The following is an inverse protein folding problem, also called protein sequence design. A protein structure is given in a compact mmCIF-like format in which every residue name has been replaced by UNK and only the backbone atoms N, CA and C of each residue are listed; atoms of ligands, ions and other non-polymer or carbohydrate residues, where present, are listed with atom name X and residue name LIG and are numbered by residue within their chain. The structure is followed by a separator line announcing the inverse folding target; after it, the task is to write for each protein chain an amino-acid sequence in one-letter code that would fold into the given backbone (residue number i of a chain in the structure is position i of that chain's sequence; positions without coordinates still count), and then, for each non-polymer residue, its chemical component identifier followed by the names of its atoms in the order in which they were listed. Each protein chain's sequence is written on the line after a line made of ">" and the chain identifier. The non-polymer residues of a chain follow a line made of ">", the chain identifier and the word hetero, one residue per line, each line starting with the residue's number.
data_IF_959181075664
#
_entry.id   IF_959181075664
#
_cell.length_a   1.000
_cell.length_b   1.000
_cell.length_c   1.000
_cell.angle_alpha   90.00
_cell.angle_beta   90.00
_cell.angle_gamma   90.00
#
_symmetry.space_group_name_H-M   'P 1'
#
loop_
_entity.id
_entity.type
_entity.pdbx_description
1 polymer ?
#
# COMPACT_ATOMS: atom_id res chain seq x y z
N UNK A 1 -71.20 34.03 -17.54
CA UNK A 1 -70.76 32.90 -17.25
C UNK A 1 -69.26 32.83 -17.76
N UNK A 2 -68.24 33.45 -17.03
CA UNK A 2 -67.06 32.73 -17.54
C UNK A 2 -66.33 31.47 -17.08
N UNK A 3 -66.06 30.96 -18.28
CA UNK A 3 -65.69 29.45 -17.86
C UNK A 3 -63.68 29.86 -17.48
N UNK A 4 -63.44 29.66 -16.40
CA UNK A 4 -62.16 29.52 -15.61
C UNK A 4 -61.57 28.51 -16.28
N UNK A 5 -60.56 29.25 -17.10
CA UNK A 5 -59.32 27.75 -17.70
C UNK A 5 -58.89 27.10 -16.75
N UNK A 6 -58.96 25.62 -17.14
CA UNK A 6 -58.10 24.54 -16.16
C UNK A 6 -56.54 25.12 -16.12
N UNK A 7 -55.85 24.75 -15.26
CA UNK A 7 -54.47 24.94 -15.55
C UNK A 7 -53.95 23.69 -15.48
N UNK A 8 -53.63 23.11 -16.96
CA UNK A 8 -53.04 21.70 -16.80
C UNK A 8 -51.24 21.68 -16.25
N UNK A 9 -51.00 21.12 -15.30
CA UNK A 9 -49.88 20.80 -14.76
C UNK A 9 -48.77 20.52 -15.74
N UNK A 10 -47.87 20.97 -15.93
CA UNK A 10 -46.88 19.91 -16.50
C UNK A 10 -46.23 18.57 -16.07
N UNK A 11 -45.98 17.98 -15.91
CA UNK A 11 -44.92 16.27 -15.81
C UNK A 11 -43.72 17.55 -14.90
N UNK A 12 -43.44 17.81 -15.45
CA UNK A 12 -42.29 19.15 -14.45
C UNK A 12 -42.82 19.62 -13.71
N UNK A 13 -43.92 20.13 -13.51
CA UNK A 13 -44.22 21.33 -12.00
C UNK A 13 -45.24 20.08 -11.18
N UNK A 14 -45.44 18.87 -11.97
CA UNK A 14 -45.63 17.66 -10.64
C UNK A 14 -44.46 17.19 -9.96
N UNK A 15 -43.35 17.14 -10.69
CA UNK A 15 -42.19 16.45 -9.90
C UNK A 15 -41.49 18.02 -8.75
N UNK A 16 -41.33 18.51 -9.48
CA UNK A 16 -40.90 19.96 -8.67
C UNK A 16 -41.67 20.15 -7.26
N UNK A 17 -42.94 19.56 -7.54
CA UNK A 17 -44.05 19.59 -6.11
C UNK A 17 -43.82 18.94 -5.83
N UNK A 18 -43.32 17.41 -5.90
CA UNK A 18 -43.18 15.96 -5.18
C UNK A 18 -42.09 16.19 -4.24
N UNK A 19 -40.73 16.94 -5.10
CA UNK A 19 -39.34 17.04 -4.25
C UNK A 19 -40.23 17.61 -3.42
N UNK A 20 -40.75 19.02 -3.47
CA UNK A 20 -40.77 19.92 -2.47
C UNK A 20 -41.48 19.48 -1.32
N UNK A 21 -42.34 18.43 -1.24
CA UNK A 21 -43.12 17.81 -0.30
C UNK A 21 -42.10 16.89 0.65
N UNK A 22 -41.72 16.04 -0.77
CA UNK A 22 -40.42 15.31 0.35
C UNK A 22 -39.20 16.11 1.05
N UNK A 23 -39.28 17.09 0.96
CA UNK A 23 -37.77 17.92 1.63
C UNK A 23 -38.67 18.52 2.45
N UNK A 24 -39.82 19.03 2.78
CA UNK A 24 -41.02 19.55 3.96
C UNK A 24 -41.29 17.96 4.44
N UNK A 25 -40.42 17.50 5.30
CA UNK A 25 -40.94 16.39 6.32
C UNK A 25 -42.43 16.58 7.02
N UNK A 26 -42.59 15.32 7.38
CA UNK A 26 -44.66 14.77 7.10
C UNK A 26 -45.22 15.61 8.06
N UNK A 27 -44.85 16.65 8.84
CA UNK A 27 -45.07 16.93 9.92
C UNK A 27 -46.34 18.04 9.96
N UNK A 28 -46.13 18.64 9.15
CA UNK A 28 -46.77 20.03 8.63
C UNK A 28 -47.75 20.46 7.94
N UNK A 29 -48.55 19.84 6.50
CA UNK A 29 -48.82 20.35 5.59
C UNK A 29 -50.54 19.66 5.39
N UNK A 30 -50.29 18.88 6.57
CA UNK A 30 -52.56 18.04 6.38
C UNK A 30 -53.14 19.35 6.41
N UNK A 31 -53.07 20.69 6.56
CA UNK A 31 -54.35 21.43 7.34
C UNK A 31 -54.44 22.25 6.23
N UNK A 32 -53.66 22.64 4.79
CA UNK A 32 -53.31 23.49 4.07
C UNK A 32 -53.94 23.32 2.66
N UNK A 33 -54.23 21.94 2.67
CA UNK A 33 -54.98 21.36 1.41
C UNK A 33 -56.10 20.43 1.39
N UNK A 34 -57.58 21.06 1.60
CA UNK A 34 -58.49 20.67 1.04
C UNK A 34 -58.47 20.70 -0.90
N UNK A 35 -57.88 19.64 -1.87
CA UNK A 35 -58.51 19.34 -2.81
C UNK A 35 -59.71 18.24 -2.48
N UNK A 36 -60.84 17.67 -3.67
CA UNK A 36 -61.45 16.81 -3.46
C UNK A 36 -60.53 15.29 -3.40
N UNK A 37 -60.88 14.61 -2.42
CA UNK A 37 -60.55 13.31 -1.63
C UNK A 37 -60.33 12.20 -3.04
N UNK A 38 -60.89 12.21 -4.19
CA UNK A 38 -60.73 11.28 -5.06
C UNK A 38 -59.38 11.55 -5.73
N UNK A 39 -58.65 12.64 -5.89
CA UNK A 39 -57.53 13.19 -6.53
C UNK A 39 -56.06 12.64 -5.78
N UNK A 40 -56.43 13.00 -4.31
CA UNK A 40 -55.25 12.38 -3.71
C UNK A 40 -54.85 10.90 -3.39
N UNK A 41 -56.19 10.06 -3.49
CA UNK A 41 -55.85 8.23 -3.98
C UNK A 41 -55.31 8.31 -4.87
N UNK A 42 -56.05 8.74 -5.94
CA UNK A 42 -55.24 8.61 -7.18
C UNK A 42 -53.73 8.69 -7.04
N UNK A 43 -53.29 9.83 -6.83
CA UNK A 43 -51.84 10.58 -6.86
C UNK A 43 -51.12 9.11 -6.00
N UNK A 44 -51.52 9.36 -4.46
CA UNK A 44 -50.82 8.47 -4.09
C UNK A 44 -50.73 7.24 -4.61
N UNK A 45 -51.52 6.38 -4.89
CA UNK A 45 -51.57 5.03 -5.69
C UNK A 45 -50.51 5.48 -6.83
N UNK A 46 -50.78 6.42 -7.90
CA UNK A 46 -49.35 6.48 -8.50
C UNK A 46 -48.11 6.65 -8.32
N UNK A 47 -47.69 7.39 -7.21
CA UNK A 47 -46.54 7.35 -6.02
C UNK A 47 -46.06 6.29 -5.42
N UNK A 48 -47.05 5.38 -4.75
CA UNK A 48 -46.70 4.28 -4.60
C UNK A 48 -46.15 2.92 -5.65
N UNK A 49 -46.83 3.01 -6.93
CA UNK A 49 -46.67 2.07 -8.00
C UNK A 49 -45.05 2.82 -8.61
N UNK A 50 -45.24 3.88 -8.54
CA UNK A 50 -43.84 4.40 -9.37
C UNK A 50 -42.32 4.63 -8.01
N UNK A 51 -42.42 4.00 -7.00
CA UNK A 51 -41.89 3.65 -5.72
C UNK A 51 -41.46 1.86 -5.87
N UNK A 52 -42.75 1.37 -6.32
CA UNK A 52 -42.40 -0.17 -6.46
C UNK A 52 -41.55 -0.79 -7.73
N UNK A 53 -42.22 0.19 -8.68
CA UNK A 53 -41.34 0.53 -10.39
C UNK A 53 -39.85 0.43 -9.72
N UNK A 54 -39.27 1.65 -9.15
CA UNK A 54 -38.05 2.36 -8.95
C UNK A 54 -36.93 1.14 -7.91
N UNK A 55 -38.09 0.66 -6.78
CA UNK A 55 -36.88 -0.60 -6.27
C UNK A 55 -36.96 -1.90 -7.22
N UNK A 56 -37.96 -1.85 -8.31
CA UNK A 56 -37.25 -3.65 -8.97
C UNK A 56 -36.79 -2.96 -10.38
N UNK A 57 -36.42 -1.63 -10.58
CA UNK A 57 -35.28 -1.48 -11.54
C UNK A 57 -33.90 -1.16 -10.74
N UNK A 58 -33.90 -1.12 -9.15
CA UNK A 58 -32.49 -0.79 -8.42
C UNK A 58 -32.22 -2.43 -8.39
N UNK A 59 -33.08 -3.47 -8.02
CA UNK A 59 -33.11 -4.83 -7.48
C UNK A 59 -32.68 -4.87 -9.26
N UNK A 60 -33.28 -5.24 -10.72
CA UNK A 60 -32.89 -5.29 -11.72
C UNK A 60 -31.36 -4.81 -11.85
N UNK A 61 -31.16 -3.78 -11.64
CA UNK A 61 -29.76 -3.21 -11.94
C UNK A 61 -29.12 -4.02 -11.01
N UNK A 62 -29.15 -4.34 -9.74
CA UNK A 62 -28.22 -5.09 -8.84
C UNK A 62 -27.54 -6.36 -9.46
N UNK A 63 -29.07 -6.98 -9.64
CA UNK A 63 -28.68 -8.67 -10.27
C UNK A 63 -27.98 -8.92 -11.43
N UNK A 64 -28.37 -7.30 -12.54
CA UNK A 64 -27.29 -7.74 -13.59
C UNK A 64 -25.58 -7.69 -13.25
N UNK A 65 -25.58 -6.40 -12.35
CA UNK A 65 -24.55 -6.30 -11.96
C UNK A 65 -23.55 -6.93 -11.54
N UNK A 66 -24.08 -8.14 -10.74
CA UNK A 66 -23.70 -8.86 -9.69
C UNK A 66 -23.88 -10.50 -10.70
N UNK A 67 -24.61 -10.46 -12.18
CA UNK A 67 -24.31 -11.56 -12.93
C UNK A 67 -23.09 -11.67 -13.69
N UNK A 68 -22.84 -9.65 -14.62
CA UNK A 68 -21.87 -9.51 -14.85
C UNK A 68 -20.19 -9.25 -14.07
N UNK A 69 -20.44 -9.44 -12.44
CA UNK A 69 -19.15 -9.68 -12.28
C UNK A 69 -18.85 -11.11 -12.10
N UNK A 70 -20.01 -12.44 -11.78
CA UNK A 70 -19.70 -13.40 -11.67
C UNK A 70 -19.18 -14.06 -12.90
N UNK A 71 -19.93 -13.33 -13.87
CA UNK A 71 -19.28 -14.15 -15.68
C UNK A 71 -17.87 -13.53 -16.19
N UNK A 72 -17.20 -12.32 -15.53
CA UNK A 72 -15.97 -11.47 -15.37
C UNK A 72 -14.79 -12.51 -14.47
N UNK A 73 -15.54 -13.18 -13.08
CA UNK A 73 -14.75 -14.02 -12.32
C UNK A 73 -14.42 -14.83 -12.89
N UNK A 74 -15.23 -15.57 -13.52
CA UNK A 74 -15.65 -17.22 -14.24
C UNK A 74 -14.14 -17.07 -15.73
N UNK A 75 -13.90 -15.86 -16.43
CA UNK A 75 -13.37 -15.30 -17.48
C UNK A 75 -11.80 -15.53 -16.73
N UNK A 76 -11.98 -14.96 -15.88
CA UNK A 76 -10.67 -14.55 -15.05
C UNK A 76 -10.40 -15.81 -14.13
N UNK A 77 -10.89 -16.65 -13.61
CA UNK A 77 -10.52 -18.25 -13.51
C UNK A 77 -9.93 -19.02 -14.58
N UNK A 78 -10.68 -18.92 -15.89
CA UNK A 78 -9.99 -20.22 -16.87
C UNK A 78 -8.85 -19.48 -17.30
N UNK A 79 -8.46 -17.34 -17.19
CA UNK A 79 -6.95 -17.53 -17.79
C UNK A 79 -5.88 -17.86 -17.25
N UNK A 80 -6.72 -17.72 -15.50
CA UNK A 80 -5.37 -17.86 -14.21
C UNK A 80 -5.23 -19.48 -14.79
N UNK A 81 -5.95 -20.82 -15.09
CA UNK A 81 -5.68 -22.31 -15.52
C UNK A 81 -3.89 -21.49 -16.27
N UNK A 82 -5.06 -21.56 -17.82
CA UNK A 82 -3.82 -20.99 -18.97
C UNK A 82 -2.51 -20.35 -18.36
N UNK A 83 -2.31 -19.51 -17.30
CA UNK A 83 -0.96 -18.82 -16.63
C UNK A 83 -0.09 -19.77 -15.66
N UNK A 84 -0.91 -20.91 -15.20
CA UNK A 84 -0.09 -22.01 -14.27
C UNK A 84 0.58 -22.72 -15.07
N UNK A 85 0.76 -22.86 -16.24
CA UNK A 85 2.35 -23.57 -16.99
C UNK A 85 2.90 -22.62 -16.86
N UNK A 86 2.89 -21.52 -17.09
CA UNK A 86 3.86 -20.42 -17.22
C UNK A 86 4.71 -19.87 -16.11
N UNK A 87 3.98 -20.19 -15.41
CA UNK A 87 4.69 -20.21 -13.22
C UNK A 87 5.40 -21.48 -13.24
N UNK A 88 4.66 -22.69 -13.58
CA UNK A 88 5.37 -23.82 -13.12
C UNK A 88 7.05 -23.54 -13.67
N UNK A 89 6.68 -23.37 -15.25
CA UNK A 89 8.14 -23.18 -16.05
C UNK A 89 9.20 -22.46 -15.27
N UNK A 90 8.81 -21.69 -14.91
CA UNK A 90 9.77 -20.34 -14.03
C UNK A 90 9.62 -19.39 -14.20
N UNK A 91 8.21 -18.65 -14.75
CA UNK A 91 7.95 -17.08 -14.07
C UNK A 91 7.32 -16.85 -12.88
N UNK A 92 7.51 -15.75 -13.07
CA UNK A 92 6.44 -14.97 -11.95
C UNK A 92 5.23 -14.87 -11.92
N UNK A 93 4.63 -14.47 -10.94
CA UNK A 93 2.63 -14.65 -11.27
C UNK A 93 2.51 -13.14 -12.23
N UNK A 94 3.06 -12.28 -11.81
CA UNK A 94 3.52 -11.11 -12.10
C UNK A 94 3.35 -10.93 -14.16
N UNK A 95 4.79 -11.88 -14.35
CA UNK A 95 5.26 -12.06 -15.89
C UNK A 95 4.56 -12.68 -16.21
N UNK A 96 4.21 -13.75 -15.74
CA UNK A 96 3.26 -14.81 -16.45
C UNK A 96 1.64 -14.39 -16.89
N UNK A 97 1.02 -13.53 -16.25
CA UNK A 97 -0.04 -12.65 -16.20
C UNK A 97 0.34 -11.51 -17.56
N UNK A 98 1.85 -10.63 -17.11
CA UNK A 98 1.65 -9.65 -18.20
C UNK A 98 2.24 -10.21 -19.69
N UNK A 99 2.63 -11.31 -19.82
CA UNK A 99 2.95 -12.46 -21.19
C UNK A 99 2.20 -12.85 -21.66
N UNK A 100 0.82 -13.33 -20.95
CA UNK A 100 -0.57 -14.08 -21.53
C UNK A 100 -1.36 -12.52 -22.09
N UNK A 101 -1.56 -12.47 -23.25
CA UNK A 101 -2.66 -11.27 -23.55
C UNK A 101 -3.77 -11.66 -23.06
N UNK A 102 -4.85 -12.05 -22.07
CA UNK A 102 -5.95 -12.88 -21.93
C UNK A 102 -5.76 -12.88 -20.44
N UNK A 103 -4.99 -13.07 -19.83
CA UNK A 103 -4.58 -12.93 -18.56
C UNK A 103 -4.89 -11.33 -17.58
N UNK A 104 -5.64 -11.47 -16.76
CA UNK A 104 -6.39 -10.69 -16.27
C UNK A 104 -4.93 -9.87 -15.64
N UNK A 105 -4.71 -8.52 -15.25
CA UNK A 105 -3.99 -7.87 -14.06
C UNK A 105 -4.04 -8.51 -12.90
N UNK A 106 -2.36 -8.98 -12.54
CA UNK A 106 -1.86 -9.39 -10.91
C UNK A 106 -2.99 -8.92 -10.02
N UNK A 107 -3.42 -7.71 -9.37
CA UNK A 107 -4.05 -7.41 -8.55
C UNK A 107 -5.61 -8.26 -8.56
N UNK A 108 -5.89 -8.07 -10.03
CA UNK A 108 -7.30 -8.61 -10.12
C UNK A 108 -7.51 -10.07 -10.14
N UNK A 109 -6.19 -10.88 -10.23
CA UNK A 109 -6.22 -12.17 -9.81
C UNK A 109 -6.12 -12.31 -8.27
N UNK A 110 -5.86 -11.66 -7.14
CA UNK A 110 -5.24 -11.48 -5.92
C UNK A 110 -6.71 -11.57 -5.08
N UNK A 111 -7.62 -10.63 -6.19
CA UNK A 111 -9.06 -10.36 -5.73
C UNK A 111 -9.97 -11.44 -5.76
N UNK A 112 -9.49 -12.35 -6.77
CA UNK A 112 -10.58 -13.69 -7.21
C UNK A 112 -10.02 -14.59 -6.19
N UNK A 113 -8.54 -15.05 -5.76
CA UNK A 113 -8.09 -15.91 -4.65
C UNK A 113 -8.70 -15.90 -3.59
N UNK A 114 -8.91 -14.17 -3.06
CA UNK A 114 -10.04 -14.26 -1.86
C UNK A 114 -10.97 -15.15 -1.83
N UNK A 115 -11.75 -15.00 -3.17
CA UNK A 115 -13.64 -15.67 -3.15
C UNK A 115 -13.42 -17.00 -3.71
N UNK A 116 -12.26 -17.50 -4.43
CA UNK A 116 -12.49 -19.13 -4.57
C UNK A 116 -10.98 -19.77 -4.39
N UNK A 117 -10.79 -20.18 -2.90
CA UNK A 117 -10.16 -20.83 -2.35
C UNK A 117 -8.82 -22.18 -3.30
N UNK A 118 -9.83 -22.63 -3.37
CA UNK A 118 -9.45 -23.77 -4.60
C UNK A 118 -8.10 -23.49 -5.86
N UNK A 119 -8.61 -22.23 -6.24
CA UNK A 119 -7.62 -21.28 -7.15
C UNK A 119 -6.47 -21.23 -6.87
N UNK A 120 -6.42 -20.71 -5.35
CA UNK A 120 -5.44 -20.04 -4.63
C UNK A 120 -4.71 -21.34 -4.33
N UNK A 121 -4.92 -22.71 -4.00
CA UNK A 121 -5.27 -24.04 -4.00
C UNK A 121 -3.83 -24.35 -4.86
N UNK A 122 -4.14 -24.26 -6.02
CA UNK A 122 -3.54 -24.52 -7.73
C UNK A 122 -2.71 -23.77 -7.58
N UNK A 123 -2.83 -22.49 -7.31
CA UNK A 123 -1.47 -21.43 -7.40
C UNK A 123 -0.58 -21.52 -6.52
N UNK A 124 -0.80 -22.43 -5.25
CA UNK A 124 0.15 -22.38 -4.26
C UNK A 124 1.02 -22.82 -4.61
N UNK A 125 0.41 -24.26 -5.45
CA UNK A 125 0.69 -25.41 -5.89
C UNK A 125 1.45 -25.11 -6.75
N UNK A 126 1.49 -24.36 -8.08
CA UNK A 126 1.96 -23.90 -8.94
C UNK A 126 3.09 -23.39 -8.92
N UNK A 127 3.27 -22.40 -7.86
CA UNK A 127 4.52 -21.59 -7.24
C UNK A 127 5.31 -22.57 -6.59
N UNK A 128 4.70 -23.32 -5.91
CA UNK A 128 5.88 -24.14 -5.12
C UNK A 128 6.64 -25.48 -6.25
N UNK A 129 6.06 -25.87 -7.49
CA UNK A 129 6.68 -26.55 -8.44
C UNK A 129 7.79 -25.56 -9.21
N UNK A 130 7.27 -24.35 -9.09
CA UNK A 130 7.94 -23.60 -10.28
C UNK A 130 9.78 -23.05 -8.54
N UNK A 131 9.75 -22.73 -7.76
CA UNK A 131 10.28 -22.92 -6.60
C UNK A 131 10.92 -24.04 -6.60
N UNK A 132 11.15 -25.52 -6.54
CA UNK A 132 11.82 -26.91 -6.54
C UNK A 132 11.99 -27.03 -8.04
N UNK A 133 12.08 -26.57 -9.03
CA UNK A 133 12.65 -26.53 -10.56
C UNK A 133 13.64 -25.15 -10.09
N UNK A 134 13.37 -24.11 -9.58
CA UNK A 134 14.72 -23.45 -9.28
C UNK A 134 15.49 -23.80 -8.58
N UNK A 135 15.40 -24.56 -7.50
CA UNK A 135 16.42 -25.06 -6.60
C UNK A 135 17.01 -26.20 -7.32
N UNK A 136 16.42 -27.27 -7.76
CA UNK A 136 16.71 -28.08 -9.10
C UNK A 136 17.95 -27.47 -10.03
N UNK A 137 17.29 -26.28 -10.48
CA UNK A 137 17.91 -25.89 -11.32
C UNK A 137 19.57 -24.98 -10.84
N UNK A 138 19.50 -24.48 -9.85
CA UNK A 138 20.00 -23.78 -9.21
C UNK A 138 21.38 -24.05 -7.64
N UNK A 139 20.78 -25.02 -6.94
CA UNK A 139 21.67 -24.86 -5.90
C UNK A 139 21.95 -27.06 -6.02
N UNK A 140 22.83 -27.42 -5.90
CA UNK A 140 23.37 -29.24 -5.93
C UNK A 140 22.52 -29.33 -4.81
N UNK A 141 21.49 -30.17 -5.02
CA UNK A 141 21.00 -31.17 -3.51
C UNK A 141 21.99 -30.88 -2.40
N UNK A 142 21.44 -30.87 -0.81
CA UNK A 142 22.70 -31.25 0.08
C UNK A 142 22.74 -32.40 0.05
N UNK A 143 24.00 -32.44 0.46
CA UNK A 143 24.53 -33.97 0.52
C UNK A 143 23.74 -35.22 2.02
N UNK A 144 23.45 -36.03 2.27
CA UNK A 144 22.59 -36.21 3.59
C UNK A 144 23.54 -35.98 4.97
N UNK A 145 24.82 -36.24 4.51
CA UNK A 145 26.05 -36.27 5.71
C UNK A 145 25.31 -34.03 5.77
N UNK A 146 25.77 -33.66 4.91
CA UNK A 146 25.21 -32.02 5.32
C UNK A 146 23.78 -31.85 5.57
N UNK A 147 23.03 -32.53 5.96
CA UNK A 147 21.75 -32.79 6.50
C UNK A 147 21.85 -32.61 7.78
N UNK A 148 22.48 -34.00 7.77
CA UNK A 148 23.16 -34.49 9.17
C UNK A 148 23.36 -33.42 10.13
N UNK A 149 24.66 -32.69 9.09
CA UNK A 149 25.56 -31.95 10.26
C UNK A 149 24.60 -30.90 10.99
N UNK A 150 23.92 -30.45 9.97
CA UNK A 150 22.89 -29.49 10.23
C UNK A 150 21.95 -29.41 11.05
N UNK A 151 21.28 -31.02 11.03
CA UNK A 151 20.66 -31.20 11.98
C UNK A 151 21.07 -31.34 13.74
N UNK A 152 22.29 -31.75 13.32
CA UNK A 152 22.74 -32.03 14.50
C UNK A 152 23.80 -30.80 15.39
N UNK A 153 23.98 -29.92 14.79
CA UNK A 153 24.03 -28.31 15.02
C UNK A 153 22.83 -28.10 15.79
N UNK A 154 21.83 -28.05 15.42
CA UNK A 154 20.26 -27.57 15.42
C UNK A 154 20.20 -28.05 16.73
N UNK A 155 20.19 -29.20 17.27
CA UNK A 155 20.25 -29.76 18.35
C UNK A 155 21.34 -29.61 19.93
N UNK A 156 22.16 -29.42 18.48
CA UNK A 156 23.32 -28.98 20.03
C UNK A 156 23.23 -27.40 20.69
N UNK A 157 21.94 -27.05 19.82
CA UNK A 157 21.69 -25.04 20.02
C UNK A 157 22.19 -23.92 19.22
N UNK A 158 22.49 -24.30 17.76
CA UNK A 158 22.59 -23.45 17.08
C UNK A 158 21.34 -22.90 16.23
N UNK A 159 20.80 -22.22 15.94
CA UNK A 159 20.22 -21.46 15.20
C UNK A 159 20.54 -22.34 13.70
N UNK A 160 19.02 -22.32 13.34
CA UNK A 160 19.19 -22.72 12.07
C UNK A 160 19.77 -22.45 10.93
N UNK A 161 19.22 -20.98 11.00
CA UNK A 161 20.48 -20.09 10.11
C UNK A 161 21.98 -20.04 10.29
N UNK A 162 22.22 -20.54 11.25
CA UNK A 162 23.67 -20.69 11.43
C UNK A 162 24.49 -21.75 11.00
N UNK A 163 23.63 -22.89 11.61
CA UNK A 163 23.71 -23.99 11.23
C UNK A 163 24.09 -24.32 9.85
N UNK A 164 23.08 -23.98 8.84
CA UNK A 164 22.46 -24.10 7.30
C UNK A 164 23.65 -22.89 6.77
N UNK A 165 23.86 -21.98 7.48
CA UNK A 165 25.03 -21.09 6.65
C UNK A 165 26.61 -22.04 6.54
N UNK A 166 26.67 -22.35 8.06
CA UNK A 166 28.24 -23.01 8.25
C UNK A 166 28.43 -24.13 7.47
N UNK A 167 26.85 -25.03 7.47
CA UNK A 167 27.34 -26.49 6.81
C UNK A 167 27.58 -26.09 5.03
N UNK A 168 26.38 -25.26 4.64
CA UNK A 168 26.26 -25.09 2.92
C UNK A 168 26.96 -23.91 2.35
N UNK A 169 26.81 -22.92 3.15
CA UNK A 169 27.52 -21.45 2.76
C UNK A 169 26.99 -20.65 2.02
N UNK A 170 25.58 -21.21 2.49
CA UNK A 170 24.32 -20.70 1.50
C UNK A 170 23.67 -19.54 2.37
N UNK A 171 22.50 -18.93 2.00
CA UNK A 171 21.85 -18.15 2.34
C UNK A 171 20.57 -17.89 3.37
N UNK A 172 19.96 -17.62 4.49
CA UNK A 172 19.03 -17.74 4.64
C UNK A 172 17.36 -17.65 3.73
N UNK A 173 17.60 -17.37 2.77
CA UNK A 173 16.66 -16.92 1.89
C UNK A 173 16.81 -18.25 1.22
N UNK A 174 17.67 -19.18 0.93
CA UNK A 174 17.73 -20.46 0.15
C UNK A 174 17.13 -21.48 1.30
N UNK A 175 17.83 -21.26 2.30
CA UNK A 175 17.06 -22.27 3.56
C UNK A 175 15.15 -22.40 3.35
N UNK A 176 14.92 -21.34 3.43
CA UNK A 176 13.22 -21.36 3.82
C UNK A 176 12.94 -21.80 2.03
N UNK A 177 13.65 -21.81 0.30
CA UNK A 177 13.03 -22.76 -0.12
C UNK A 177 13.26 -23.99 -0.31
N UNK A 178 14.75 -24.44 0.07
CA UNK A 178 14.86 -25.45 0.45
C UNK A 178 14.16 -26.36 1.52
N UNK A 179 13.52 -26.09 2.59
CA UNK A 179 12.44 -26.43 3.69
C UNK A 179 11.07 -26.22 2.87
N UNK A 180 10.63 -26.07 1.67
CA UNK A 180 9.45 -25.57 1.55
C UNK A 180 9.34 -27.25 0.30
N UNK A 181 10.37 -27.29 -0.38
CA UNK A 181 10.68 -28.31 -1.40
C UNK A 181 11.07 -29.40 -0.63
N UNK A 182 11.44 -29.61 0.67
CA UNK A 182 11.47 -30.58 1.72
C UNK A 182 10.55 -30.78 2.77
N UNK A 183 9.43 -30.82 2.96
CA UNK A 183 8.25 -31.14 3.70
C UNK A 183 8.74 -32.22 5.07
N UNK A 184 9.11 -33.24 4.55
CA UNK A 184 10.22 -34.33 5.71
C UNK A 184 11.21 -33.54 5.95
N UNK A 185 11.89 -32.97 5.95
CA UNK A 185 13.36 -32.03 6.60
C UNK A 185 12.95 -31.14 7.58
N UNK A 186 11.82 -30.29 6.91
CA UNK A 186 11.20 -29.65 7.76
C UNK A 186 10.53 -30.17 8.62
N UNK A 187 9.84 -31.31 8.99
CA UNK A 187 9.39 -32.15 10.07
C UNK A 187 10.06 -32.19 10.89
N UNK A 188 11.33 -33.05 10.80
CA UNK A 188 12.61 -33.00 11.41
C UNK A 188 13.16 -32.14 12.02
N UNK A 189 13.36 -31.06 11.15
CA UNK A 189 13.86 -29.59 11.71
C UNK A 189 13.34 -29.15 12.78
N UNK A 190 12.17 -28.93 12.62
CA UNK A 190 11.16 -28.43 13.64
C UNK A 190 10.86 -29.25 15.37
N UNK A 191 11.32 -30.70 14.96
CA UNK A 191 11.92 -31.18 15.76
C UNK A 191 12.61 -31.46 16.71
N UNK A 192 14.03 -31.00 15.88
CA UNK A 192 15.30 -31.16 16.80
C UNK A 192 15.40 -29.49 17.22
N UNK A 193 14.76 -28.30 16.61
CA UNK A 193 14.54 -27.11 17.42
C UNK A 193 13.61 -27.17 18.63
N UNK A 194 12.34 -28.11 18.87
CA UNK A 194 12.02 -28.22 19.90
C UNK A 194 12.40 -29.00 21.05
N UNK A 195 13.50 -29.93 20.75
CA UNK A 195 14.31 -30.47 21.48
C UNK A 195 15.52 -29.78 22.09
N UNK A 196 15.75 -28.84 21.27
CA UNK A 196 16.64 -27.63 21.73
C UNK A 196 16.62 -26.76 22.60
N UNK A 197 14.70 -26.49 22.36
CA UNK A 197 14.12 -25.67 23.13
C UNK A 197 13.73 -26.33 24.49
N UNK A 198 13.86 -27.74 24.75
CA UNK A 198 12.93 -28.53 25.71
C UNK A 198 14.90 -28.83 26.67
N UNK A 199 16.37 -28.29 26.11
CA UNK A 199 17.47 -28.70 26.62
C UNK A 199 17.78 -27.63 27.11
N UNK A 200 18.73 -27.33 27.96
CA UNK A 200 19.63 -26.48 28.73
C UNK A 200 20.63 -26.28 27.39
N UNK A 201 20.37 -26.32 26.45
CA UNK A 201 20.81 -25.32 24.89
C UNK A 201 20.28 -24.95 24.28
N UNK A 202 19.36 -24.16 24.63
CA UNK A 202 18.21 -23.13 24.20
C UNK A 202 18.54 -21.63 24.19
N UNK A 203 19.31 -21.68 23.00
CA UNK A 203 20.16 -20.30 22.46
C UNK A 203 19.37 -18.96 22.70
N UNK A 204 17.75 -19.30 23.16
CA UNK A 204 16.83 -18.47 23.85
C UNK A 204 16.21 -18.60 25.28
N UNK A 205 17.12 -18.88 25.79
CA UNK A 205 17.08 -19.13 27.43
C UNK A 205 17.95 -17.60 27.74
N UNK A 206 19.19 -17.39 27.43
CA UNK A 206 20.55 -16.86 27.13
C UNK A 206 20.19 -15.33 26.81
N UNK A 207 18.95 -15.02 26.21
CA UNK A 207 18.24 -13.92 26.12
C UNK A 207 16.67 -13.99 26.48
N UNK A 208 16.08 -14.76 26.93
CA UNK A 208 15.37 -14.15 27.70
C UNK A 208 15.77 -12.83 28.63
N UNK A 209 15.73 -11.73 27.92
CA UNK A 209 15.19 -10.32 28.54
C UNK A 209 14.04 -11.00 29.03
N UNK A 210 14.54 -11.18 30.52
CA UNK A 210 12.90 -11.63 31.47
C UNK A 210 11.88 -11.05 30.67
N UNK A 211 11.19 -11.37 30.43
CA UNK A 211 10.02 -11.13 29.40
C UNK A 211 9.16 -9.79 30.55
N UNK A 212 9.28 -8.85 30.12
CA UNK A 212 9.31 -7.70 31.14
C UNK A 212 8.12 -7.65 31.85
N UNK A 213 7.19 -8.23 32.08
CA UNK A 213 6.08 -8.25 32.91
C UNK A 213 6.02 -6.70 32.95
N UNK A 214 5.33 -5.95 31.84
CA UNK A 214 4.96 -4.68 32.11
C UNK A 214 3.86 -4.10 32.93
N UNK A 215 3.92 -3.95 33.96
CA UNK A 215 2.77 -3.29 35.48
C UNK A 215 1.64 -2.29 34.57
N UNK A 216 0.68 -1.96 34.66
CA UNK A 216 -0.26 -1.03 34.19
C UNK A 216 0.06 0.12 34.20
N UNK A 217 1.29 0.54 35.63
CA UNK A 217 2.06 1.69 35.32
C UNK A 217 2.96 2.13 34.35
N UNK A 218 3.43 0.54 33.59
CA UNK A 218 4.15 1.01 32.62
C UNK A 218 3.72 1.57 31.89
N UNK A 219 2.54 0.81 31.53
CA UNK A 219 1.56 0.87 30.10
C UNK A 219 0.88 2.49 30.17
N UNK A 220 0.51 2.73 31.36
CA UNK A 220 0.19 4.62 31.25
C UNK A 220 1.39 5.38 31.59
N UNK A 221 2.62 5.09 31.54
CA UNK A 221 3.71 5.99 31.42
C UNK A 221 4.13 5.46 29.98
N UNK A 222 3.39 4.39 29.36
CA UNK A 222 4.06 4.58 27.83
C UNK A 222 3.05 5.67 27.27
N UNK A 223 1.94 5.48 27.30
CA UNK A 223 0.78 6.33 26.76
C UNK A 223 1.42 7.87 27.30
N UNK A 224 1.55 8.44 28.59
CA UNK A 224 2.26 9.51 28.26
C UNK A 224 3.35 10.33 27.69
N UNK A 225 4.23 9.08 27.75
CA UNK A 225 5.55 9.25 27.00
C UNK A 225 4.61 9.68 25.39
N UNK A 226 4.15 8.98 24.91
CA UNK A 226 3.25 9.26 23.51
C UNK A 226 2.86 10.41 23.35
N UNK A 227 1.94 10.99 24.17
CA UNK A 227 1.28 12.35 24.53
C UNK A 227 2.40 13.53 24.95
N UNK A 228 3.50 13.23 25.46
CA UNK A 228 4.67 14.25 25.49
C UNK A 228 5.71 14.62 24.19
N UNK A 229 5.69 13.97 23.62
CA UNK A 229 6.79 13.66 22.37
C UNK A 229 5.84 13.59 21.16
N UNK A 230 5.03 14.30 20.59
CA UNK A 230 4.38 14.54 19.42
C UNK A 230 4.80 14.46 18.15
N UNK A 231 6.11 15.11 18.46
CA UNK A 231 6.72 15.20 17.21
C UNK A 231 7.86 13.99 16.45
N UNK A 232 8.16 13.13 17.31
CA UNK A 232 9.10 12.03 17.14
C UNK A 232 7.89 10.83 17.28
N UNK A 233 8.77 9.66 16.10
CA UNK A 233 8.34 8.48 16.26
C UNK A 233 7.86 7.21 17.30
N UNK A 234 6.72 6.98 17.20
CA UNK A 234 6.63 6.41 18.00
C UNK A 234 7.32 5.50 18.63
N UNK A 235 7.66 4.57 17.67
CA UNK A 235 9.08 3.63 18.14
C UNK A 235 10.44 4.10 18.74
N UNK A 236 10.71 5.08 18.47
CA UNK A 236 11.82 6.61 19.11
C UNK A 236 11.53 6.48 20.35
N UNK A 237 10.06 6.67 20.85
CA UNK A 237 9.42 7.22 22.05
C UNK A 237 9.40 6.31 23.35
N UNK A 238 9.21 5.09 22.54
CA UNK A 238 8.98 3.64 23.63
C UNK A 238 10.04 3.19 24.22
N UNK A 239 11.51 3.54 23.50
CA UNK A 239 12.98 2.91 23.84
C UNK A 239 12.88 1.43 24.05
N UNK A 240 13.62 1.40 25.12
CA UNK A 240 13.94 0.00 25.73
C UNK A 240 13.10 -0.83 27.46
N UNK A 241 12.82 0.94 27.92
CA UNK A 241 12.65 1.53 28.86
C UNK A 241 10.73 1.28 29.25
N UNK A 242 10.25 0.90 28.36
CA UNK A 242 8.97 1.14 27.87
C UNK A 242 8.32 -0.15 27.50
N UNK A 243 6.73 -0.73 27.41
CA UNK A 243 6.03 -1.62 26.65
C UNK A 243 6.57 -1.08 25.14
N UNK A 244 6.68 -2.20 24.13
CA UNK A 244 6.76 -1.53 23.11
C UNK A 244 5.77 -1.74 22.12
N UNK A 245 5.46 -0.34 20.98
CA UNK A 245 4.27 -0.32 20.47
C UNK A 245 3.11 -2.04 20.28
N UNK A 246 3.87 -2.94 19.95
CA UNK A 246 3.17 -4.20 19.72
C UNK A 246 2.33 -4.85 21.32
N UNK A 247 3.43 -4.51 22.09
CA UNK A 247 2.85 -5.16 23.77
C UNK A 247 1.69 -3.86 23.87
N UNK A 248 1.98 -2.83 23.66
CA UNK A 248 0.70 -1.61 24.02
C UNK A 248 -0.86 -2.10 23.18
N UNK A 249 -0.55 -2.36 21.61
CA UNK A 249 -1.31 -2.45 20.73
C UNK A 249 -2.28 -3.94 21.42
N UNK A 250 -1.59 -5.07 22.05
CA UNK A 250 -2.13 -6.35 22.51
C UNK A 250 -2.88 -6.38 23.72
N UNK A 251 -2.09 -4.86 24.69
CA UNK A 251 -2.91 -4.63 25.15
C UNK A 251 -4.17 -4.12 25.77
N UNK A 252 -4.33 -3.23 24.35
CA UNK A 252 -5.64 -2.35 24.00
C UNK A 252 -6.22 -3.49 23.28
N UNK A 253 -5.92 -4.56 22.88
CA UNK A 253 -6.79 -5.62 22.52
C UNK A 253 -7.49 -6.47 23.32
N UNK A 254 -7.27 -6.48 24.47
CA UNK A 254 -7.31 -7.17 25.78
C UNK A 254 -8.02 -6.03 27.19
N UNK A 255 -8.09 -5.29 26.58
CA UNK A 255 -8.07 -3.87 27.96
C UNK A 255 -9.32 -2.84 26.94
N UNK A 256 -10.58 -2.70 27.20
CA UNK A 256 -11.62 -2.01 26.37
C UNK A 256 -11.46 -0.12 27.01
N UNK A 257 -10.98 -0.50 28.36
CA UNK A 257 -10.59 1.05 29.00
C UNK A 257 -9.04 1.30 28.50
N UNK A 258 -8.29 0.89 28.32
CA UNK A 258 -6.86 1.02 27.68
C UNK A 258 -6.67 1.19 26.45
N UNK A 259 -7.62 0.48 25.89
CA UNK A 259 -8.01 0.88 24.18
C UNK A 259 -8.41 2.11 24.30
N UNK A 260 -9.24 2.63 24.56
CA UNK A 260 -9.73 4.35 24.99
C UNK A 260 -8.76 4.91 24.97
N UNK A 261 -8.22 5.01 26.03
CA UNK A 261 -7.16 5.68 26.58
C UNK A 261 -5.97 5.57 25.24
N UNK A 262 -5.41 4.97 24.86
CA UNK A 262 -4.73 4.70 23.74
C UNK A 262 -5.03 5.27 22.86
N UNK A 263 -6.17 4.88 22.13
CA UNK A 263 -6.71 5.85 20.73
C UNK A 263 -6.86 7.45 21.27
N UNK A 264 -6.93 7.81 22.25
CA UNK A 264 -6.83 9.40 22.75
C UNK A 264 -5.58 9.67 22.50
N UNK A 265 -4.30 8.83 23.42
CA UNK A 265 -3.20 9.36 23.16
C UNK A 265 -2.70 9.43 21.74
N UNK A 266 -2.97 8.78 20.69
CA UNK A 266 -2.49 8.37 19.37
C UNK A 266 -3.53 9.49 18.63
N UNK A 267 -5.21 10.03 18.92
CA UNK A 267 -5.31 11.26 18.48
C UNK A 267 -4.97 12.62 18.96
N UNK A 268 -4.54 12.76 19.83
CA UNK A 268 -3.56 13.68 20.02
C UNK A 268 -2.29 14.42 19.58
N UNK A 269 -1.65 13.09 19.61
CA UNK A 269 -0.53 13.17 18.91
C UNK A 269 -1.05 13.41 16.94
N UNK A 270 -1.68 12.68 16.47
CA UNK A 270 -2.29 13.14 15.16
C UNK A 270 -2.91 14.34 14.79
N UNK A 271 -4.02 15.09 15.82
CA UNK A 271 -4.37 15.95 15.88
C UNK A 271 -3.09 17.08 15.94
N UNK A 272 -1.98 17.04 16.93
CA UNK A 272 -0.67 17.69 16.78
C UNK A 272 0.00 17.86 15.62
N UNK A 273 0.14 16.59 14.96
CA UNK A 273 0.98 16.76 13.53
C UNK A 273 0.30 17.66 12.69
N UNK A 274 -1.11 17.20 12.65
CA UNK A 274 -2.24 17.72 11.86
C UNK A 274 -1.67 19.66 11.85
N UNK A 275 -1.97 20.44 12.86
CA UNK A 275 -2.33 21.64 13.31
C UNK A 275 -0.22 22.53 13.01
N UNK A 276 0.39 20.96 13.33
CA UNK A 276 1.84 21.54 13.49
C UNK A 276 2.16 21.44 12.01
N UNK A 277 1.84 20.77 11.01
CA UNK A 277 2.40 20.22 9.71
C UNK A 277 1.08 21.10 8.92
N UNK A 278 -0.35 21.54 9.18
CA UNK A 278 -1.09 22.33 8.15
C UNK A 278 -0.58 24.06 7.97
N UNK A 279 0.63 24.36 8.76
CA UNK A 279 1.05 25.63 8.17
C UNK A 279 2.48 25.45 7.86
N UNK A 280 3.41 25.12 7.21
CA UNK A 280 4.10 25.69 6.55
C UNK A 280 3.37 26.16 5.35
N UNK A 281 3.62 27.74 5.54
CA UNK A 281 3.14 28.36 4.48
C UNK A 281 3.78 28.19 3.22
N UNK A 282 2.70 27.77 2.16
CA UNK A 282 3.43 26.58 0.72
C UNK A 282 4.15 27.94 0.38
N UNK A 283 5.54 27.59 0.82
CA UNK A 283 6.71 28.22 -0.10
C UNK A 283 5.97 28.95 -1.40
N UNK A 284 6.56 30.32 -1.74
CA UNK A 284 6.25 31.39 -2.77
C UNK A 284 6.17 30.31 -4.40
N UNK A 285 7.06 29.37 -4.47
CA UNK A 285 6.82 28.32 -5.28
C UNK A 285 6.04 27.29 -5.64
N UNK A 286 5.38 27.00 -4.30
CA UNK A 286 4.48 25.69 -4.27
C UNK A 286 3.20 26.57 -4.31
N UNK A 287 2.78 28.01 -4.56
CA UNK A 287 1.63 28.71 -5.12
C UNK A 287 1.54 27.63 -6.33
N UNK A 288 0.75 27.22 -6.92
CA UNK A 288 0.51 26.21 -8.08
C UNK A 288 0.76 26.99 -9.23
N UNK A 289 0.83 28.00 -9.37
CA UNK A 289 1.28 28.82 -10.54
C UNK A 289 2.75 28.31 -11.37
N UNK A 290 4.00 28.19 -10.83
CA UNK A 290 4.88 27.48 -11.17
C UNK A 290 4.74 26.13 -11.37
N UNK A 291 4.13 25.92 -11.05
CA UNK A 291 4.13 23.96 -10.90
C UNK A 291 3.06 23.99 -12.34
N UNK A 292 2.09 24.64 -12.29
CA UNK A 292 1.18 24.80 -13.65
C UNK A 292 1.89 25.17 -14.91
N UNK A 293 2.78 26.44 -14.57
CA UNK A 293 3.60 26.45 -16.06
C UNK A 293 4.48 25.63 -16.29
N UNK A 294 5.32 24.83 -15.62
CA UNK A 294 6.11 23.80 -15.91
C UNK A 294 4.94 22.74 -16.17
N UNK A 295 3.63 22.17 -16.14
CA UNK A 295 2.73 20.84 -16.30
C UNK A 295 2.53 21.82 -18.03
N UNK A 296 2.47 23.11 -18.48
CA UNK A 296 2.35 23.05 -19.62
C UNK A 296 3.42 22.71 -20.27
N UNK A 297 4.86 23.06 -20.47
CA UNK A 297 6.09 21.93 -20.83
C UNK A 297 5.58 20.16 -20.61
N UNK A 298 5.90 20.29 -22.21
CA UNK A 298 5.56 18.81 -22.73
C UNK A 298 6.51 17.97 -21.69
N UNK A 299 7.70 18.22 -21.81
CA UNK A 299 8.54 17.42 -21.62
C UNK A 299 8.91 17.16 -19.75
N UNK A 300 8.38 18.27 -18.85
CA UNK A 300 8.03 18.26 -17.59
C UNK A 300 6.80 17.08 -17.50
N UNK A 301 5.90 17.54 -18.38
CA UNK A 301 4.36 16.51 -18.18
C UNK A 301 4.77 15.18 -18.55
N UNK A 302 5.72 14.72 -19.52
CA UNK A 302 6.25 13.39 -20.22
C UNK A 302 7.11 12.95 -18.88
N UNK A 303 7.89 13.35 -18.48
CA UNK A 303 8.59 13.34 -17.23
C UNK A 303 8.09 12.94 -15.97
N UNK A 304 7.28 13.83 -15.93
CA UNK A 304 5.97 13.47 -14.37
C UNK A 304 5.51 11.97 -14.04
N UNK A 305 5.14 11.66 -15.31
CA UNK A 305 4.31 10.25 -15.69
C UNK A 305 5.42 9.05 -14.98
N UNK A 306 6.69 9.25 -14.75
CA UNK A 306 7.35 8.41 -14.41
C UNK A 306 7.77 8.21 -12.82
N UNK A 307 6.97 9.24 -12.32
CA UNK A 307 7.48 9.05 -10.62
C UNK A 307 6.03 9.04 -10.04
N UNK A 308 5.53 8.17 -8.99
CA UNK A 308 4.55 8.01 -8.47
C UNK A 308 4.01 9.00 -7.49
N UNK A 309 2.87 9.24 -7.44
CA UNK A 309 1.74 10.66 -6.79
C UNK A 309 2.52 10.82 -5.10
N UNK A 310 2.35 9.39 -4.19
CA UNK A 310 2.37 9.29 -3.51
C UNK A 310 3.70 9.16 -2.63
N UNK A 311 4.50 9.86 -3.66
CA UNK A 311 6.20 10.09 -2.94
C UNK A 311 6.39 11.48 -2.64
N UNK A 312 6.90 12.06 -1.55
CA UNK A 312 7.08 13.08 -1.14
C UNK A 312 7.57 14.24 -2.30
N UNK A 313 6.46 15.06 -2.03
CA UNK A 313 6.85 16.20 -3.27
C UNK A 313 7.28 16.59 -4.03
N UNK A 314 8.13 17.63 -3.00
CA UNK A 314 9.50 18.16 -3.18
C UNK A 314 10.51 17.15 -3.93
N UNK A 315 10.48 16.13 -3.32
CA UNK A 315 11.86 14.57 -3.69
C UNK A 315 11.18 14.55 -5.11
N UNK A 316 9.67 14.60 -5.16
CA UNK A 316 9.32 13.71 -6.97
C UNK A 316 9.78 15.34 -8.01
N UNK A 317 9.86 16.39 -7.42
CA UNK A 317 9.66 17.69 -8.81
C UNK A 317 11.17 17.73 -8.79
N UNK A 318 12.02 17.47 -7.79
CA UNK A 318 13.39 17.34 -8.24
C UNK A 318 14.08 16.13 -9.36
N UNK A 319 13.21 14.94 -9.01
CA UNK A 319 13.43 13.24 -9.70
C UNK A 319 13.20 14.14 -11.24
N UNK A 320 11.88 14.74 -11.35
CA UNK A 320 11.41 15.63 -12.81
C UNK A 320 12.08 15.98 -13.15
N UNK A 321 12.53 17.18 -12.44
CA UNK A 321 13.69 18.56 -12.83
C UNK A 321 14.76 17.80 -13.27
N UNK A 322 15.63 16.86 -12.71
CA UNK A 322 16.81 16.63 -13.30
C UNK A 322 16.70 15.50 -14.51
N UNK A 323 15.68 14.34 -14.58
CA UNK A 323 14.98 14.16 -16.22
C UNK A 323 15.36 15.21 -16.94
N UNK A 324 14.08 15.93 -16.72
CA UNK A 324 14.04 17.10 -17.67
C UNK A 324 15.69 17.71 -18.39
N UNK A 325 16.57 17.96 -17.24
CA UNK A 325 17.86 18.66 -17.45
C UNK A 325 18.64 17.45 -18.27
N UNK A 326 18.17 16.04 -17.82
CA UNK A 326 19.26 15.19 -19.08
C UNK A 326 18.62 15.04 -19.82
N UNK A 327 17.55 15.57 -20.59
CA UNK A 327 16.92 14.89 -21.56
C UNK A 327 17.53 16.43 -22.50
N UNK A 328 17.18 17.86 -22.02
CA UNK A 328 17.68 19.05 -22.07
C UNK A 328 19.53 18.99 -22.44
N UNK A 329 20.41 18.56 -21.71
CA UNK A 329 21.77 18.48 -22.17
C UNK A 329 21.86 17.27 -23.02
N UNK A 330 21.14 16.81 -23.65
CA UNK A 330 21.39 15.53 -24.88
C UNK A 330 21.83 14.45 -23.86
N UNK A 331 22.09 14.12 -22.78
CA UNK A 331 22.33 13.18 -22.01
C UNK A 331 21.24 11.68 -22.31
N UNK A 332 19.98 12.32 -22.12
CA UNK A 332 18.88 11.01 -22.58
C UNK A 332 17.92 12.12 -23.53
N UNK A 333 18.49 10.87 -24.92
CA UNK A 333 16.86 10.84 -26.13
C UNK A 333 15.96 11.57 -25.65
N UNK A 334 14.84 12.43 -25.80
CA UNK A 334 13.34 12.32 -25.72
C UNK A 334 12.49 11.13 -25.56
N UNK A 335 13.03 10.26 -26.66
CA UNK A 335 11.77 8.84 -26.73
C UNK A 335 12.46 7.80 -26.20
N UNK A 336 13.59 7.89 -25.33
CA UNK A 336 14.19 6.87 -23.91
C UNK A 336 13.77 7.10 -22.84
N UNK A 337 12.73 8.56 -22.71
CA UNK A 337 12.29 8.80 -21.22
C UNK A 337 11.19 7.69 -20.70
N UNK A 338 10.46 7.86 -21.53
CA UNK A 338 9.32 6.29 -21.15
C UNK A 338 9.98 5.01 -20.45
N UNK A 339 11.37 4.90 -21.06
CA UNK A 339 11.72 3.13 -20.57
C UNK A 339 13.02 3.53 -19.49
N UNK A 340 13.65 4.44 -19.79
CA UNK A 340 15.20 5.20 -18.88
C UNK A 340 14.68 6.06 -17.84
N UNK A 341 13.91 7.85 -18.21
CA UNK A 341 14.06 8.34 -17.47
C UNK A 341 13.73 8.27 -15.84
N UNK A 342 13.08 7.63 -15.33
CA UNK A 342 13.28 6.87 -14.08
C UNK A 342 14.70 6.67 -13.54
N UNK A 343 14.70 5.81 -14.11
CA UNK A 343 16.45 5.37 -13.77
C UNK A 343 17.68 6.26 -13.50
N UNK A 344 17.62 7.17 -14.49
CA UNK A 344 18.67 8.63 -14.75
C UNK A 344 17.90 9.53 -13.76
N UNK A 345 16.57 9.92 -13.70
CA UNK A 345 16.56 10.37 -12.11
C UNK A 345 16.79 9.81 -11.15
N UNK A 346 16.33 8.55 -10.62
CA UNK A 346 17.46 8.27 -9.18
C UNK A 346 18.95 8.02 -8.99
N UNK A 347 19.37 7.89 -10.44
CA UNK A 347 20.80 7.67 -10.80
C UNK A 347 20.76 9.58 -10.05
N UNK A 348 20.87 10.69 -10.55
CA UNK A 348 21.16 11.79 -10.52
C UNK A 348 21.03 12.25 -8.99
N UNK A 349 20.08 12.30 -8.84
CA UNK A 349 19.36 12.01 -7.08
C UNK A 349 20.52 11.83 -6.53
N UNK A 350 20.64 10.26 -6.88
CA UNK A 350 21.84 9.44 -5.50
C UNK A 350 22.88 10.48 -5.60
N UNK A 351 23.46 10.46 -7.07
CA UNK A 351 25.08 11.11 -7.00
C UNK A 351 24.87 12.47 -6.01
N UNK A 352 24.02 13.29 -6.37
CA UNK A 352 23.72 14.77 -5.55
C UNK A 352 23.42 14.85 -4.43
N UNK A 353 22.68 13.68 -3.89
CA UNK A 353 22.34 13.37 -2.42
C UNK A 353 23.85 12.62 -1.53
N UNK A 354 24.17 12.39 -2.07
CA UNK A 354 25.46 10.89 -1.74
C UNK A 354 26.57 12.84 -1.51
N UNK A 355 26.51 14.06 -2.01
CA UNK A 355 27.13 15.02 -1.50
C UNK A 355 26.58 15.98 -0.64
N UNK A 356 25.74 15.65 0.17
CA UNK A 356 24.53 16.00 1.22
C UNK A 356 24.42 17.95 0.30
N UNK A 357 24.28 17.84 -0.53
CA UNK A 357 23.31 19.21 -0.92
C UNK A 357 22.01 18.83 -0.96
N UNK A 358 21.72 19.60 0.44
CA UNK A 358 20.18 19.52 0.42
C UNK A 358 19.86 20.69 -0.26
N UNK A 359 18.60 20.52 -0.45
CA UNK A 359 17.62 20.98 -1.32
C UNK A 359 18.12 22.25 -1.91
N UNK A 360 18.21 22.76 -3.10
CA UNK A 360 18.29 24.65 -3.60
C UNK A 360 17.25 25.05 -2.73
N UNK A 361 16.55 25.07 -1.82
CA UNK A 361 15.95 25.60 -1.35
C UNK A 361 15.84 26.20 0.04
N UNK A 362 16.78 24.77 0.94
CA UNK A 362 17.11 25.09 2.62
C UNK A 362 18.25 26.35 2.40
N UNK A 363 17.98 27.10 3.42
CA UNK A 363 19.14 28.04 3.57
C UNK A 363 20.85 27.64 3.79
N UNK A 364 21.31 27.93 3.02
CA UNK A 364 22.95 26.94 3.21
C UNK A 364 23.36 27.82 4.76
N UNK A 365 23.37 26.35 5.66
CA UNK A 365 23.59 27.08 6.87
C UNK A 365 25.19 27.54 7.05
N UNK A 366 25.42 28.24 7.99
CA UNK A 366 26.29 29.48 8.77
C UNK A 366 27.70 28.38 8.30
N UNK A 367 26.95 26.78 8.69
CA UNK A 367 28.56 25.67 8.76
C UNK A 367 28.66 25.26 7.10
N UNK A 368 27.73 24.82 6.28
CA UNK A 368 28.05 24.77 5.20
C UNK A 368 29.81 24.78 4.05
N UNK A 369 30.47 23.66 4.65
CA UNK A 369 32.00 24.04 3.86
C UNK A 369 32.55 24.62 2.45
N UNK A 370 31.65 24.83 1.93
CA UNK A 370 31.43 24.19 0.35
C UNK A 370 30.17 25.82 -0.13
N UNK A 371 30.54 26.84 -0.44
CA UNK A 371 29.69 27.67 -1.20
C UNK A 371 29.07 27.26 -2.29
N UNK A 372 27.92 27.81 -3.20
CA UNK A 372 27.41 27.39 -4.18
C UNK A 372 28.04 27.91 -5.07
N UNK A 373 29.20 29.66 -5.19
CA UNK A 373 30.19 29.82 -5.91
C UNK A 373 31.30 28.84 -5.83
N UNK A 374 31.54 28.12 -5.25
CA UNK A 374 32.74 27.52 -5.36
C UNK A 374 32.33 26.38 -6.41
N UNK A 375 31.71 25.84 -6.24
CA UNK A 375 31.17 24.32 -7.17
C UNK A 375 30.90 25.12 -8.84
N UNK A 376 30.35 26.33 -8.99
CA UNK A 376 30.12 26.84 -10.38
C UNK A 376 31.46 27.25 -10.78
N UNK A 377 32.56 27.77 -10.12
CA UNK A 377 33.78 28.28 -10.91
C UNK A 377 34.91 26.77 -10.53
N UNK A 378 34.96 26.07 -10.06
CA UNK A 378 35.30 24.85 -9.97
C UNK A 378 35.17 23.77 -11.35
N UNK A 379 34.07 23.69 -11.75
CA UNK A 379 33.82 22.99 -13.30
C UNK A 379 34.47 23.75 -14.37
N UNK A 380 35.56 23.47 -14.46
CA UNK A 380 36.36 23.57 -15.79
C UNK A 380 35.81 22.49 -16.51
N UNK A 381 34.73 22.59 -17.75
CA UNK A 381 34.19 22.07 -18.38
C UNK A 381 35.02 22.35 -19.74
N UNK A 382 36.23 22.34 -20.08
CA UNK A 382 36.86 21.88 -21.21
C UNK A 382 36.08 20.80 -22.32
N UNK A 383 35.54 20.78 -23.53
CA UNK A 383 34.43 20.26 -24.42
C UNK A 383 35.60 19.03 -25.27
N UNK A 384 37.29 19.10 -24.66
CA UNK A 384 38.36 18.42 -25.14
C UNK A 384 38.47 16.92 -24.84
N UNK A 385 38.13 16.85 -23.21
CA UNK A 385 37.87 15.67 -22.22
C UNK A 385 36.82 14.65 -22.52
N UNK A 386 35.68 14.82 -23.67
CA UNK A 386 34.95 14.31 -23.62
C UNK A 386 34.76 13.35 -25.77
N UNK A 387 36.04 14.25 -26.01
CA UNK A 387 35.93 12.94 -27.92
C UNK A 387 36.97 11.69 -27.46
#
# INVERSE_FOLDING_TARGET
>A
MTGGAMKVWSDADMYATADAIATLGEGNLLHLLKPPLIGLQTLLGRASRNADLMRRIRLAKSVRKQRLSEQADDRYAAALIDVLPLIRSGATVADACRNNPHSPDPTVIFGLLKKRPELKLKLDQAVADREAMKVANRLPPLSDDQIERIMAAVSNGALIKEAFAATSNRSSSELRVFLRSRPDLKARLNTAVAEREASNRARGRQAVVEKRTWSDADYDAALDAIRNHRGRSIHDVLGNNLPTYNGIWDRSRRSVGFAERFRDAIGEQMAWRRTTYAKQPKRIYQQETLRRGLNENELYREASKLFHRGMDPDLRDDLISNVVTAVLAGELPRDELAVRGAAVGWHHHRKLNGRQMDTLDRPAYDNAKISLLDTITGDQWSFEGAI
#
